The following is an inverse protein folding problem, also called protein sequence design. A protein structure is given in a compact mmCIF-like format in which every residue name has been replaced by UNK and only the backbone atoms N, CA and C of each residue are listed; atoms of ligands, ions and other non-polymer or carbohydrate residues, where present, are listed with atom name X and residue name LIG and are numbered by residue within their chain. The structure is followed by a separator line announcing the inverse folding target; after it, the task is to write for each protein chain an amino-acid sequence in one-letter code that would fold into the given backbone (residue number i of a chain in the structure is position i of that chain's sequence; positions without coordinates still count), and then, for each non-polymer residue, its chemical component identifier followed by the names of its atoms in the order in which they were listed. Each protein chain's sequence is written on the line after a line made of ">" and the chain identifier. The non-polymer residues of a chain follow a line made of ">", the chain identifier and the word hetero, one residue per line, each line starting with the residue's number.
data_IF_882084445067
#
_entry.id   IF_882084445067
#
_cell.length_a   1.000
_cell.length_b   1.000
_cell.length_c   1.000
_cell.angle_alpha   90.00
_cell.angle_beta   90.00
_cell.angle_gamma   90.00
#
_symmetry.space_group_name_H-M   'P 1'
#
loop_
_entity.id
_entity.type
_entity.pdbx_description
1 polymer ?
#
# COMPACT_ATOMS: atom_id res chain seq x y z
N UNK A 1 66.97 55.54 2.89
CA UNK A 1 67.17 54.56 3.33
C UNK A 1 65.64 54.21 4.09
N UNK A 2 64.63 53.86 2.95
CA UNK A 2 63.42 54.09 3.50
C UNK A 2 63.05 52.01 3.47
N UNK A 3 62.73 51.69 4.41
CA UNK A 3 62.60 50.10 4.50
C UNK A 3 60.32 50.05 4.56
N UNK A 4 60.95 49.28 3.36
CA UNK A 4 59.58 47.97 2.84
C UNK A 4 58.98 46.92 4.09
N UNK A 5 58.26 47.37 4.79
CA UNK A 5 57.46 46.21 6.09
C UNK A 5 56.73 45.40 5.05
N UNK A 6 56.47 44.37 4.54
CA UNK A 6 55.83 43.66 3.65
C UNK A 6 54.76 42.62 5.02
N UNK A 7 53.62 43.05 5.25
CA UNK A 7 52.94 42.41 6.03
C UNK A 7 52.24 41.33 5.15
N UNK A 8 53.08 40.21 5.74
CA UNK A 8 52.32 38.64 5.14
C UNK A 8 50.68 38.16 6.01
N UNK A 9 50.01 38.22 5.05
CA UNK A 9 48.68 38.11 5.81
C UNK A 9 48.10 36.78 5.74
N UNK A 10 48.19 35.67 6.36
CA UNK A 10 47.66 34.57 6.35
C UNK A 10 46.26 34.07 6.67
N UNK A 11 45.74 33.95 5.18
CA UNK A 11 44.21 33.69 4.97
C UNK A 11 44.38 32.26 5.81
N UNK A 12 44.20 32.10 6.91
CA UNK A 12 43.51 30.80 7.69
C UNK A 12 41.63 30.29 6.71
N UNK A 13 41.67 29.65 6.02
CA UNK A 13 40.75 28.87 5.32
C UNK A 13 40.25 27.89 6.40
N UNK A 14 39.00 28.23 7.46
CA UNK A 14 38.36 27.14 8.04
C UNK A 14 37.67 26.22 7.14
N UNK A 15 37.84 25.14 7.28
CA UNK A 15 36.83 24.16 6.83
C UNK A 15 35.18 24.32 7.23
N UNK A 16 34.62 24.71 6.28
CA UNK A 16 33.30 24.58 6.65
C UNK A 16 32.16 23.37 6.96
N UNK A 17 32.39 22.94 8.12
CA UNK A 17 31.68 21.73 7.84
C UNK A 17 29.83 21.95 7.38
N UNK A 18 30.00 21.72 6.66
CA UNK A 18 28.85 21.74 6.23
C UNK A 18 27.67 20.31 7.38
N UNK A 19 27.24 20.86 8.01
CA UNK A 19 26.01 20.00 9.07
C UNK A 19 25.21 20.04 7.79
N UNK A 20 25.22 18.49 7.68
CA UNK A 20 23.64 18.20 6.63
C UNK A 20 22.61 18.34 7.88
N UNK A 21 21.54 18.81 7.79
CA UNK A 21 20.03 19.26 8.43
C UNK A 21 19.72 17.66 8.73
N UNK A 22 19.77 17.34 9.61
CA UNK A 22 19.28 16.07 10.03
C UNK A 22 17.61 16.52 9.56
N UNK A 23 16.74 16.14 8.82
CA UNK A 23 15.34 16.58 8.43
C UNK A 23 14.67 15.53 9.35
N UNK A 24 13.77 16.43 9.79
CA UNK A 24 13.00 15.31 10.42
C UNK A 24 12.30 14.56 9.82
N UNK A 25 11.80 13.29 10.45
CA UNK A 25 11.08 12.29 10.13
C UNK A 25 9.97 12.62 10.15
N UNK A 26 9.52 12.46 9.03
CA UNK A 26 8.08 12.27 8.50
C UNK A 26 7.09 12.07 9.38
N UNK A 27 5.97 12.03 9.16
CA UNK A 27 4.47 11.67 10.19
C UNK A 27 3.47 11.50 9.18
N UNK A 28 3.14 10.09 9.64
CA UNK A 28 1.68 9.61 9.27
C UNK A 28 0.71 8.82 10.74
N UNK A 29 0.07 9.57 11.16
CA UNK A 29 -0.68 8.73 12.46
C UNK A 29 -1.53 6.94 12.30
N UNK A 30 -1.98 7.12 11.41
CA UNK A 30 -2.48 6.16 11.08
C UNK A 30 -1.45 4.56 10.90
N UNK A 31 -0.13 4.78 11.16
CA UNK A 31 0.90 3.69 11.39
C UNK A 31 0.82 3.41 13.20
N UNK A 32 0.06 4.41 13.72
CA UNK A 32 0.39 3.88 15.12
C UNK A 32 1.52 4.22 15.72
N UNK A 33 1.43 4.55 16.83
CA UNK A 33 2.71 5.38 17.82
C UNK A 33 4.24 4.81 17.84
N UNK A 34 4.40 3.21 17.54
CA UNK A 34 5.59 2.95 16.92
C UNK A 34 6.41 2.91 15.62
N UNK A 35 5.02 3.11 14.72
CA UNK A 35 5.11 3.01 13.21
C UNK A 35 5.33 4.54 12.62
N UNK A 36 4.83 5.66 13.42
CA UNK A 36 4.04 6.45 12.79
C UNK A 36 5.12 7.52 12.34
N UNK A 37 6.46 7.48 12.61
CA UNK A 37 7.47 8.12 12.23
C UNK A 37 8.23 7.08 11.32
N UNK A 38 8.53 7.88 10.25
CA UNK A 38 9.10 7.05 9.01
C UNK A 38 10.22 8.38 8.56
N UNK A 39 11.39 7.92 7.50
CA UNK A 39 12.25 8.74 6.63
C UNK A 39 11.73 8.34 5.11
N UNK A 40 11.85 9.44 4.04
CA UNK A 40 11.99 8.98 2.65
C UNK A 40 13.17 8.51 2.75
N UNK A 41 13.50 7.20 1.78
CA UNK A 41 14.73 7.31 2.11
C UNK A 41 14.94 6.74 0.11
N UNK A 42 14.38 6.91 -0.65
CA UNK A 42 14.31 7.07 -1.93
C UNK A 42 13.47 7.70 -2.77
N UNK A 43 13.28 8.40 -4.14
CA UNK A 43 12.64 8.92 -5.06
C UNK A 43 11.73 8.37 -5.79
N UNK A 44 11.99 7.11 -5.40
CA UNK A 44 11.38 6.40 -6.79
C UNK A 44 10.16 5.98 -7.47
N UNK A 45 9.43 6.46 -6.43
CA UNK A 45 8.13 7.31 -6.67
C UNK A 45 7.53 8.29 -6.96
N UNK A 46 8.86 10.15 -6.54
CA UNK A 46 8.29 10.94 -6.43
C UNK A 46 7.47 11.29 -7.73
N UNK A 47 6.27 11.95 -7.51
CA UNK A 47 5.73 12.49 -8.43
C UNK A 47 4.23 11.60 -8.48
N UNK A 48 4.13 10.26 -8.31
CA UNK A 48 3.12 9.59 -7.71
C UNK A 48 2.16 9.77 -6.68
N UNK A 49 0.72 9.45 -7.45
CA UNK A 49 -0.28 9.58 -5.90
C UNK A 49 -1.39 8.22 -5.92
N UNK A 50 -1.27 8.05 -4.48
CA UNK A 50 -2.11 6.85 -4.75
C UNK A 50 -3.25 6.38 -3.67
N UNK A 51 -4.35 5.93 -3.56
CA UNK A 51 -5.39 6.01 -3.19
C UNK A 51 -5.24 4.42 -2.49
N UNK A 52 -5.17 4.41 -1.36
CA UNK A 52 -5.31 3.16 -0.67
C UNK A 52 -6.59 2.39 0.40
N UNK A 53 -7.15 1.48 -0.41
CA UNK A 53 -8.28 0.97 0.13
C UNK A 53 -8.19 -0.29 0.75
N UNK A 54 -8.58 -0.20 1.78
CA UNK A 54 -8.63 -1.84 2.38
C UNK A 54 -10.21 -1.97 2.18
N UNK A 55 -10.67 -3.28 1.75
CA UNK A 55 -11.42 -4.17 1.84
C UNK A 55 -12.49 -3.92 3.04
N UNK A 56 -14.17 -3.78 3.17
CA UNK A 56 -14.91 -3.99 4.52
C UNK A 56 -14.31 -2.81 4.91
N UNK A 57 -14.35 -2.98 6.48
CA UNK A 57 -14.57 -2.49 7.51
C UNK A 57 -16.45 -1.61 8.13
N UNK A 58 -15.86 -0.93 9.23
CA UNK A 58 -16.60 -0.80 10.05
C UNK A 58 -17.49 -1.70 9.75
N UNK A 59 -19.20 -1.86 9.47
CA UNK A 59 -20.08 -2.63 9.97
C UNK A 59 -19.89 -4.14 9.30
N UNK A 60 -19.13 -3.96 8.73
CA UNK A 60 -18.51 -5.24 7.77
C UNK A 60 -17.49 -5.43 7.85
N UNK A 61 -17.48 -6.50 8.72
CA UNK A 61 -15.47 -7.46 8.73
C UNK A 61 -15.10 -8.21 7.48
N UNK A 62 -16.31 -8.64 6.26
CA UNK A 62 -15.33 -9.25 5.05
C UNK A 62 -16.06 -10.53 5.42
N UNK A 63 -15.07 -11.28 4.75
CA UNK A 63 -14.80 -12.61 5.30
C UNK A 63 -14.29 -12.87 6.27
N UNK A 64 -15.04 -14.06 7.04
CA UNK A 64 -14.22 -14.55 8.12
C UNK A 64 -13.65 -15.34 7.94
N UNK A 65 -12.51 -16.32 8.70
CA UNK A 65 -11.92 -16.97 8.56
C UNK A 65 -11.36 -17.61 10.04
N UNK A 66 -10.70 -18.56 10.38
CA UNK A 66 -10.71 -19.12 11.96
C UNK A 66 -9.00 -19.64 11.63
N UNK A 67 -8.45 -19.44 12.75
CA UNK A 67 -6.47 -20.04 12.97
C UNK A 67 -6.69 -20.52 14.77
N UNK A 68 -6.36 -21.72 14.63
CA UNK A 68 -6.24 -21.93 16.35
C UNK A 68 -7.40 -21.48 17.30
N UNK A 69 -8.73 -22.52 17.15
CA UNK A 69 -10.16 -21.25 17.36
C UNK A 69 -10.27 -20.05 17.44
N UNK A 70 -9.75 -19.02 17.03
CA UNK A 70 -10.33 -17.17 17.20
C UNK A 70 -10.65 -16.98 15.56
N UNK A 71 -11.24 -16.13 15.46
CA UNK A 71 -11.45 -15.40 14.26
C UNK A 71 -11.03 -14.48 13.66
N UNK A 72 -10.73 -14.65 12.04
CA UNK A 72 -9.76 -13.67 11.29
C UNK A 72 -10.90 -13.15 10.49
N UNK A 73 -10.72 -11.37 10.42
CA UNK A 73 -11.56 -10.65 9.63
C UNK A 73 -10.96 -10.20 8.65
N UNK A 74 -11.57 -10.64 7.61
CA UNK A 74 -10.74 -9.66 6.04
C UNK A 74 -10.89 -8.30 6.29
N UNK A 75 -11.33 -7.59 6.66
CA UNK A 75 -11.53 -5.80 7.29
C UNK A 75 -9.95 -5.84 7.70
N UNK A 76 -9.37 -6.57 8.71
CA UNK A 76 -8.52 -6.53 9.86
C UNK A 76 -7.26 -6.03 8.85
N UNK A 77 -6.91 -7.81 8.47
CA UNK A 77 -5.83 -8.29 7.43
C UNK A 77 -5.57 -7.03 6.35
N UNK A 78 -6.66 -7.09 5.70
CA UNK A 78 -6.87 -6.07 4.77
C UNK A 78 -5.78 -4.23 5.16
N UNK A 79 -6.32 -3.84 6.24
CA UNK A 79 -6.06 -2.60 6.93
C UNK A 79 -4.60 -2.81 7.21
N UNK A 80 -4.51 -3.54 7.74
CA UNK A 80 -3.18 -3.72 8.21
C UNK A 80 -2.01 -3.89 7.52
N UNK A 81 -2.36 -4.63 5.68
CA UNK A 81 -1.56 -4.59 4.43
C UNK A 81 -1.23 -2.88 3.72
N UNK A 82 -2.61 -2.68 3.87
CA UNK A 82 -2.66 -1.30 3.22
C UNK A 82 -1.74 -0.13 4.43
N UNK A 83 -1.72 -0.40 5.18
CA UNK A 83 -1.13 0.55 6.18
C UNK A 83 0.54 0.17 5.76
N UNK A 84 0.78 -0.50 5.81
CA UNK A 84 2.18 -1.22 5.24
C UNK A 84 2.87 -0.71 4.20
N UNK A 85 1.68 -0.72 3.31
CA UNK A 85 1.73 -0.64 1.91
C UNK A 85 2.05 1.05 1.64
N UNK A 86 1.02 1.19 2.18
CA UNK A 86 1.07 2.62 2.26
C UNK A 86 2.40 3.78 3.16
N UNK A 87 3.29 3.01 3.97
CA UNK A 87 4.31 3.20 4.29
C UNK A 87 5.46 3.01 3.48
N UNK A 88 5.78 2.04 3.14
CA UNK A 88 6.70 2.02 2.05
C UNK A 88 6.55 2.84 0.61
N UNK A 89 5.53 2.76 -0.03
CA UNK A 89 5.37 4.05 -0.64
C UNK A 89 5.36 5.37 -0.38
N UNK A 90 5.33 5.95 0.42
CA UNK A 90 5.74 7.07 1.52
C UNK A 90 7.38 7.09 1.46
N UNK A 91 7.82 6.15 1.71
CA UNK A 91 9.39 5.96 2.05
C UNK A 91 10.16 6.25 0.67
N UNK A 92 9.21 5.99 -0.30
CA UNK A 92 9.49 6.15 -1.97
C UNK A 92 9.21 7.52 -2.82
N UNK A 93 8.77 8.17 -1.51
CA UNK A 93 8.19 9.65 -1.95
C UNK A 93 7.23 9.99 -2.63
N UNK A 94 6.06 8.99 -2.76
CA UNK A 94 4.88 8.84 -3.01
C UNK A 94 4.24 9.81 -2.36
N UNK A 95 3.29 10.54 -2.56
CA UNK A 95 1.71 10.79 -1.96
C UNK A 95 0.76 9.45 -2.21
N UNK A 96 -0.04 9.50 -0.58
CA UNK A 96 -0.55 8.62 -0.31
C UNK A 96 -2.11 9.08 0.68
N UNK A 97 -3.00 8.69 -0.07
CA UNK A 97 -4.38 9.00 0.63
C UNK A 97 -5.13 7.39 0.83
N UNK A 98 -5.03 7.11 2.45
CA UNK A 98 -5.33 6.64 3.05
C UNK A 98 -7.25 6.63 2.98
N UNK A 99 -8.25 5.63 2.13
CA UNK A 99 -9.52 5.97 1.98
C UNK A 99 -10.54 5.31 3.04
N UNK A 100 -9.46 4.15 3.71
CA UNK A 100 -10.43 3.48 4.69
C UNK A 100 -9.64 3.88 6.23
N UNK A 101 -9.70 4.07 7.12
CA UNK A 101 -8.81 4.78 8.06
C UNK A 101 -9.70 4.11 9.90
N UNK A 102 -9.19 3.71 10.59
CA UNK A 102 -8.98 3.57 12.11
C UNK A 102 -7.86 4.33 12.49
N UNK A 103 -8.02 5.36 13.66
CA UNK A 103 -7.56 6.43 14.20
C UNK A 103 -6.99 5.70 15.19
N UNK A 104 -6.82 4.06 16.01
CA UNK A 104 -6.43 3.57 16.54
C UNK A 104 -5.78 2.48 16.58
N UNK A 105 -6.22 1.90 15.51
CA UNK A 105 -5.59 0.32 15.19
C UNK A 105 -4.28 0.86 14.04
N UNK A 106 -3.02 0.98 14.82
CA UNK A 106 -2.09 1.19 13.50
C UNK A 106 -1.27 -0.17 12.59
N UNK A 107 -0.02 0.03 12.15
CA UNK A 107 0.43 -1.54 11.85
C UNK A 107 0.63 -2.11 12.95
N UNK A 108 0.27 -3.52 13.19
CA UNK A 108 -0.12 -4.16 14.37
C UNK A 108 0.78 -5.40 13.95
N UNK A 109 1.77 -6.03 14.71
CA UNK A 109 3.20 -7.21 14.46
C UNK A 109 2.14 -8.42 15.49
N UNK A 110 0.84 -8.68 15.84
CA UNK A 110 -0.07 -9.39 16.57
C UNK A 110 -0.21 -10.62 15.51
N UNK A 111 -0.27 -12.18 15.23
CA UNK A 111 -1.38 -12.98 14.61
C UNK A 111 -2.67 -13.13 14.73
N UNK A 112 -3.56 -12.52 15.52
CA UNK A 112 -4.35 -11.89 15.51
C UNK A 112 -5.00 -10.71 15.33
N UNK A 113 -5.67 -9.82 14.69
CA UNK A 113 -6.14 -8.83 14.58
C UNK A 113 -7.73 -8.99 14.99
N UNK A 114 -7.43 -8.49 16.15
CA UNK A 114 -9.13 -8.33 16.74
C UNK A 114 -9.91 -7.12 16.07
N UNK A 115 -11.32 -7.84 15.64
CA UNK A 115 -11.88 -6.93 14.82
C UNK A 115 -12.11 -5.40 15.43
N UNK A 116 -12.37 -4.37 14.64
CA UNK A 116 -12.78 -3.36 14.84
C UNK A 116 -13.95 -2.93 14.48
N UNK A 117 -14.83 -1.96 14.50
CA UNK A 117 -15.98 -1.24 13.61
C UNK A 117 -15.72 0.44 13.91
N UNK A 118 -14.38 0.42 14.07
CA UNK A 118 -14.24 2.37 14.37
C UNK A 118 -13.89 2.36 13.15
N UNK A 119 -13.48 1.78 11.97
CA UNK A 119 -13.33 2.42 10.67
C UNK A 119 -13.65 3.06 10.02
N UNK A 120 -13.11 4.48 9.56
CA UNK A 120 -14.32 5.35 8.89
C UNK A 120 -13.75 5.66 7.33
N UNK A 121 -14.28 6.14 6.36
CA UNK A 121 -14.14 7.00 4.88
C UNK A 121 -14.00 7.86 5.29
N UNK A 122 -12.62 8.15 5.75
CA UNK A 122 -11.70 9.45 5.85
C UNK A 122 -12.56 10.40 6.94
N UNK A 123 -12.66 9.41 7.73
CA UNK A 123 -13.65 10.39 8.87
C UNK A 123 -15.06 10.49 9.15
N UNK A 124 -15.56 9.92 7.70
CA UNK A 124 -16.86 9.27 7.75
C UNK A 124 -17.74 8.47 8.11
N UNK A 125 -18.62 7.95 9.08
CA UNK A 125 -18.83 6.75 9.27
C UNK A 125 -19.48 6.17 8.16
N UNK A 126 -18.92 4.51 7.96
CA UNK A 126 -18.95 3.67 6.52
C UNK A 126 -20.88 2.88 6.71
N UNK A 127 -21.47 3.30 5.25
CA UNK A 127 -22.63 2.75 5.81
C UNK A 127 -22.58 1.31 5.76
N UNK A 128 -23.68 1.08 6.22
CA UNK A 128 -24.34 -0.61 6.38
C UNK A 128 -24.56 -1.18 5.07
N UNK A 129 -25.45 -0.20 4.43
CA UNK A 129 -25.54 -0.60 2.93
C UNK A 129 -24.22 -0.92 1.92
N UNK A 130 -24.31 -2.04 1.43
CA UNK A 130 -23.07 -2.21 0.83
C UNK A 130 -22.92 -1.55 -0.59
N UNK A 131 -23.98 -0.95 -1.63
CA UNK A 131 -23.91 -0.15 -2.26
C UNK A 131 -23.11 0.97 -2.18
N UNK A 132 -24.44 1.85 -0.65
CA UNK A 132 -23.83 3.40 -0.49
C UNK A 132 -21.95 3.01 -0.02
N UNK A 133 -21.58 2.27 0.66
CA UNK A 133 -20.48 1.95 1.22
C UNK A 133 -19.30 2.28 -0.06
N UNK A 134 -19.43 1.26 -0.82
CA UNK A 134 -18.55 1.31 -2.10
C UNK A 134 -18.79 2.94 -2.95
N UNK A 135 -19.85 3.17 -2.92
CA UNK A 135 -20.07 4.90 -3.90
C UNK A 135 -19.50 5.91 -2.88
N UNK A 136 -19.61 5.32 -2.03
CA UNK A 136 -18.96 6.58 -0.73
C UNK A 136 -17.27 6.42 -0.47
N UNK A 137 -16.35 4.96 -1.05
CA UNK A 137 -14.95 5.21 -1.54
C UNK A 137 -14.55 5.91 -2.57
N UNK A 138 -15.31 5.47 -3.19
CA UNK A 138 -15.36 6.04 -5.02
C UNK A 138 -15.50 6.98 -5.12
N UNK A 139 -16.33 8.02 -4.55
CA UNK A 139 -16.56 9.21 -4.73
C UNK A 139 -15.36 10.18 -3.54
N UNK A 140 -15.16 9.49 -2.76
CA UNK A 140 -13.66 9.80 -2.25
C UNK A 140 -12.68 9.95 -2.62
N UNK A 141 -11.96 8.70 -3.35
CA UNK A 141 -11.20 8.65 -4.36
C UNK A 141 -11.11 9.93 -5.51
N UNK A 142 -12.62 9.93 -6.08
CA UNK A 142 -12.76 10.73 -7.46
C UNK A 142 -12.18 12.32 -6.70
N UNK A 143 -13.44 12.58 -5.71
CA UNK A 143 -12.74 14.26 -5.09
C UNK A 143 -11.35 14.26 -4.98
N UNK A 144 -11.02 13.49 -4.06
CA UNK A 144 -9.24 13.64 -4.64
C UNK A 144 -8.39 13.16 -5.49
N UNK A 145 -8.73 12.98 -6.73
CA UNK A 145 -8.32 12.66 -7.59
C UNK A 145 -8.58 13.79 -8.16
N UNK A 146 -9.69 14.64 -8.35
CA UNK A 146 -9.51 16.06 -9.30
C UNK A 146 -8.63 17.10 -8.27
N UNK A 147 -8.54 16.98 -7.69
CA UNK A 147 -7.23 18.02 -6.74
C UNK A 147 -6.23 17.35 -7.03
N UNK A 148 -5.55 16.45 -7.03
CA UNK A 148 -4.69 16.14 -7.01
C UNK A 148 -3.64 16.41 -8.87
N UNK A 149 -2.78 16.79 -8.79
CA UNK A 149 -1.71 17.09 -9.89
C UNK A 149 -0.85 16.03 -10.51
N UNK A 150 0.09 15.37 -11.62
CA UNK A 150 0.43 14.29 -11.64
C UNK A 150 -0.23 13.71 -13.11
N UNK A 151 0.71 12.85 -13.22
CA UNK A 151 0.24 12.13 -14.48
C UNK A 151 0.18 10.40 -14.02
N UNK A 152 0.86 10.02 -12.96
CA UNK A 152 0.45 8.59 -12.56
C UNK A 152 -0.31 8.75 -10.90
N UNK A 153 -1.63 8.64 -11.41
CA UNK A 153 -2.55 8.27 -9.88
C UNK A 153 -2.79 6.54 -10.10
N UNK A 154 -2.57 6.02 -9.12
CA UNK A 154 -3.56 4.55 -8.86
C UNK A 154 -4.53 4.62 -7.86
N UNK A 155 -5.30 3.93 -7.95
CA UNK A 155 -6.00 3.20 -6.97
C UNK A 155 -5.85 1.65 -7.06
N UNK A 156 -5.51 1.76 -5.02
CA UNK A 156 -5.26 -0.10 -4.90
C UNK A 156 -6.57 -0.18 -3.91
N UNK A 157 -6.81 -1.55 -4.32
CA UNK A 157 -7.70 -2.01 -3.35
C UNK A 157 -7.39 -3.46 -2.70
N UNK A 158 -7.32 -3.76 -1.36
CA UNK A 158 -6.44 -4.83 -0.90
C UNK A 158 -7.56 -5.84 -0.22
N UNK A 159 -8.11 -6.78 -0.56
CA UNK A 159 -9.07 -7.88 -0.29
C UNK A 159 -8.48 -9.40 0.03
N UNK A 160 -9.32 -9.68 1.32
CA UNK A 160 -8.47 -11.61 1.09
C UNK A 160 -9.98 -12.22 0.64
N UNK A 161 -9.90 -13.36 -0.19
CA UNK A 161 -10.76 -13.83 -0.61
C UNK A 161 -11.14 -15.12 0.39
N UNK A 162 -12.86 -15.18 0.04
CA UNK A 162 -13.24 -16.84 0.88
C UNK A 162 -14.08 -17.76 -0.42
N UNK A 163 -13.91 -17.48 -1.77
CA UNK A 163 -15.12 -18.32 -2.37
C UNK A 163 -14.78 -19.60 -2.52
N UNK A 164 -13.59 -20.18 -2.26
CA UNK A 164 -13.05 -21.32 -2.88
C UNK A 164 -12.82 -21.93 -1.26
N UNK A 165 -13.76 -22.22 -0.25
CA UNK A 165 -13.76 -22.88 1.07
C UNK A 165 -12.47 -23.77 1.23
N UNK A 166 -11.52 -23.91 1.06
CA UNK A 166 -10.33 -25.14 0.90
C UNK A 166 -8.96 -24.78 0.19
N UNK A 167 -9.45 -24.08 -1.15
CA UNK A 167 -8.62 -24.38 -2.39
C UNK A 167 -7.94 -23.00 -2.06
N UNK A 168 -5.94 -23.42 -1.81
CA UNK A 168 -5.47 -22.44 -2.17
C UNK A 168 -5.60 -21.16 -2.82
N UNK A 169 -5.14 -20.35 -2.60
CA UNK A 169 -5.40 -19.04 -3.73
C UNK A 169 -4.26 -18.02 -3.52
N UNK A 170 -3.24 -17.56 -4.37
CA UNK A 170 -1.89 -17.49 -4.32
C UNK A 170 -2.65 -15.98 -4.41
N UNK A 171 -2.69 -15.38 -5.48
CA UNK A 171 -3.29 -13.50 -5.61
C UNK A 171 -3.92 -13.75 -6.70
N UNK A 172 -5.53 -13.10 -7.03
CA UNK A 172 -6.00 -12.48 -8.02
C UNK A 172 -5.24 -10.83 -7.95
N UNK A 173 -5.42 -10.48 -9.30
CA UNK A 173 -4.89 -9.25 -9.60
C UNK A 173 -6.06 -8.92 -10.41
N UNK A 174 -7.30 -8.12 -10.10
CA UNK A 174 -8.38 -7.73 -10.72
C UNK A 174 -7.94 -6.42 -11.89
N UNK A 175 -8.84 -5.88 -12.84
CA UNK A 175 -8.34 -4.69 -13.48
C UNK A 175 -10.14 -4.30 -13.97
N UNK A 176 -10.36 -2.95 -14.06
CA UNK A 176 -11.25 -2.30 -15.21
C UNK A 176 -11.30 -2.93 -16.05
N UNK A 177 -12.88 -3.54 -17.21
CA UNK A 177 -12.60 -4.01 -18.51
C UNK A 177 -12.48 -2.62 -19.35
N UNK A 178 -11.76 -2.76 -20.11
CA UNK A 178 -11.02 -2.46 -20.94
C UNK A 178 -9.79 -1.00 -20.40
N UNK A 179 -9.49 -1.08 -19.55
CA UNK A 179 -8.35 -0.44 -18.67
C UNK A 179 -6.80 -1.07 -19.40
N UNK A 180 -6.20 -0.38 -19.89
CA UNK A 180 -4.97 -1.13 -20.79
C UNK A 180 -4.01 -0.75 -19.89
N UNK A 181 -4.06 0.35 -19.17
CA UNK A 181 -3.16 0.58 -18.21
C UNK A 181 -3.40 -0.34 -17.16
N UNK A 182 -4.71 -0.39 -16.13
CA UNK A 182 -4.87 -1.34 -15.24
C UNK A 182 -4.55 -3.05 -15.20
N UNK A 183 -4.88 -3.43 -16.44
CA UNK A 183 -4.19 -4.66 -17.20
C UNK A 183 -2.35 -4.32 -17.03
N UNK A 184 -2.06 -3.37 -17.63
CA UNK A 184 -0.37 -3.44 -17.57
C UNK A 184 0.01 -3.47 -16.30
N UNK A 185 -0.70 -3.21 -14.99
CA UNK A 185 -0.08 -2.61 -13.55
C UNK A 185 -0.56 -4.09 -12.86
N UNK A 186 -1.46 -3.92 -13.09
CA UNK A 186 -2.00 -5.71 -12.83
C UNK A 186 -0.77 -7.00 -13.09
N UNK A 187 -0.24 -6.85 -14.81
CA UNK A 187 1.01 -7.67 -14.87
C UNK A 187 1.88 -7.47 -14.41
N UNK A 188 2.03 -6.28 -14.03
CA UNK A 188 3.33 -5.92 -13.71
C UNK A 188 3.98 -6.23 -12.32
N UNK A 189 2.53 -6.49 -11.22
CA UNK A 189 2.28 -7.01 -9.95
C UNK A 189 2.55 -8.25 -10.30
N UNK A 190 2.11 -9.23 -11.02
CA UNK A 190 1.84 -10.58 -11.15
C UNK A 190 3.04 -11.20 -11.27
N UNK A 191 3.98 -10.58 -11.97
CA UNK A 191 5.10 -10.90 -11.85
C UNK A 191 6.29 -10.58 -11.08
N UNK A 192 6.13 -9.40 -10.43
CA UNK A 192 6.87 -8.80 -9.75
C UNK A 192 6.68 -10.21 -8.11
N UNK A 193 5.35 -10.36 -7.84
CA UNK A 193 4.87 -12.04 -6.82
C UNK A 193 5.57 -13.06 -7.98
N UNK A 194 5.11 -13.48 -9.29
CA UNK A 194 5.94 -14.25 -8.95
C UNK A 194 7.56 -14.92 -9.17
N UNK A 195 7.99 -13.37 -9.17
CA UNK A 195 9.67 -13.44 -9.09
C UNK A 195 10.01 -14.32 -7.69
N UNK A 196 9.48 -13.66 -6.67
CA UNK A 196 9.31 -13.48 -5.55
C UNK A 196 8.79 -14.96 -4.99
N UNK A 197 7.95 -15.44 -5.32
CA UNK A 197 7.60 -16.73 -5.07
C UNK A 197 8.78 -17.48 -5.45
N UNK A 198 8.90 -17.61 -6.64
CA UNK A 198 10.40 -18.34 -6.98
C UNK A 198 11.50 -18.39 -6.16
N UNK A 199 11.99 -17.17 -5.72
CA UNK A 199 13.20 -16.87 -5.40
C UNK A 199 12.89 -17.69 -3.65
N UNK A 200 11.99 -16.99 -3.25
CA UNK A 200 11.65 -17.60 -1.55
C UNK A 200 10.97 -19.23 -1.34
N UNK A 201 10.29 -19.38 -2.09
CA UNK A 201 9.71 -20.73 -2.28
C UNK A 201 9.88 -21.80 -3.39
N UNK A 202 11.11 -21.91 -3.64
CA UNK A 202 11.65 -22.46 -4.74
C UNK A 202 10.77 -24.22 -4.97
N UNK A 203 10.09 -24.46 -5.90
CA UNK A 203 9.72 -25.22 -6.79
C UNK A 203 8.12 -25.78 -6.43
N UNK A 204 7.64 -24.24 -5.47
CA UNK A 204 6.37 -24.22 -5.36
C UNK A 204 5.23 -23.61 -6.33
N UNK A 205 5.70 -23.27 -6.72
CA UNK A 205 4.98 -22.28 -8.26
C UNK A 205 4.55 -21.31 -7.20
N UNK A 206 3.57 -20.98 -8.79
CA UNK A 206 2.66 -19.40 -8.13
C UNK A 206 1.88 -19.47 -8.93
N UNK A 207 0.53 -19.59 -8.76
CA UNK A 207 -1.04 -19.38 -9.37
C UNK A 207 -1.51 -17.76 -9.29
N UNK A 208 -0.99 -17.54 -9.04
CA UNK A 208 -1.93 -15.97 -9.29
C UNK A 208 -2.46 -15.13 -10.72
N UNK A 209 -3.27 -15.20 -10.76
CA UNK A 209 -3.55 -14.39 -12.01
C UNK A 209 -4.35 -13.10 -11.99
N UNK A 210 -4.26 -12.74 -13.60
CA UNK A 210 -4.75 -11.14 -13.79
C UNK A 210 -6.01 -11.80 -14.76
N UNK A 211 -7.13 -10.86 -14.68
CA UNK A 211 -8.29 -10.67 -15.02
C UNK A 211 -9.23 -9.33 -15.28
N UNK A 212 -9.87 -9.47 -15.93
CA UNK A 212 -10.57 -8.56 -16.05
C UNK A 212 -11.97 -8.74 -15.38
N UNK A 213 -12.64 -7.81 -14.33
CA UNK A 213 -13.72 -7.68 -13.40
C UNK A 213 -14.36 -6.77 -13.54
N UNK A 214 -15.85 -6.79 -13.26
CA UNK A 214 -17.05 -5.84 -13.52
C UNK A 214 -17.46 -5.73 -11.98
N UNK A 215 -15.97 -5.41 -11.77
CA UNK A 215 -16.44 -4.69 -9.66
C UNK A 215 -16.84 -3.40 -9.66
N UNK A 216 -17.60 -3.30 -8.85
CA UNK A 216 -18.35 -1.73 -8.84
C UNK A 216 -17.18 -0.74 -8.62
N UNK A 217 -15.92 -1.10 -7.83
CA UNK A 217 -14.87 0.00 -7.59
C UNK A 217 -14.13 0.51 -8.24
N UNK A 218 -14.19 -0.82 -9.51
CA UNK A 218 -13.02 -0.77 -10.50
C UNK A 218 -14.06 0.18 -11.64
N UNK A 219 -15.37 0.04 -11.69
CA UNK A 219 -15.99 0.88 -12.93
C UNK A 219 -16.25 2.24 -12.30
N UNK A 220 -16.51 2.86 -10.84
CA UNK A 220 -16.65 3.91 -10.34
C UNK A 220 -15.51 4.89 -9.96
N UNK A 221 -13.99 4.33 -10.07
CA UNK A 221 -13.06 4.80 -9.43
C UNK A 221 -12.33 5.61 -11.01
N UNK A 222 -12.31 6.92 -10.65
CA UNK A 222 -11.74 7.52 -12.27
C UNK A 222 -10.29 7.01 -12.10
N UNK A 223 -9.24 7.51 -11.06
CA UNK A 223 -7.78 6.76 -11.39
C UNK A 223 -7.52 5.46 -12.07
N UNK A 224 -6.41 5.23 -12.74
CA UNK A 224 -6.39 3.84 -13.20
C UNK A 224 -6.23 2.83 -11.16
N UNK A 225 -6.98 1.97 -11.42
CA UNK A 225 -6.84 0.93 -10.02
C UNK A 225 -6.66 -0.31 -10.25
N UNK A 226 -6.42 -1.30 -9.57
CA UNK A 226 -6.64 -2.84 -9.45
C UNK A 226 -6.81 -3.21 -7.80
N UNK A 227 -7.37 -4.15 -8.24
CA UNK A 227 -7.89 -4.82 -7.13
C UNK A 227 -7.25 -5.77 -6.89
N UNK A 228 -6.80 -6.11 -5.84
CA UNK A 228 -5.95 -7.25 -5.18
C UNK A 228 -6.58 -8.60 -4.27
N UNK A 229 -6.90 -9.79 -4.82
CA UNK A 229 -7.31 -10.78 -3.28
C UNK A 229 -5.82 -11.44 -3.36
N UNK A 230 -5.53 -11.64 -1.91
CA UNK A 230 -3.96 -11.23 -1.84
C UNK A 230 -4.18 -13.39 -0.82
N UNK A 231 -4.96 -14.07 -0.92
CA UNK A 231 -5.42 -15.48 -0.51
C UNK A 231 -6.49 -15.45 0.08
N UNK A 232 -6.92 -16.86 0.28
CA UNK A 232 -8.32 -17.31 0.68
C UNK A 232 -7.95 -17.03 2.60
N UNK A 233 -9.17 -16.49 3.26
CA UNK A 233 -9.43 -16.32 4.32
C UNK A 233 -9.42 -17.83 5.21
N UNK A 234 -9.75 -18.93 4.62
CA UNK A 234 -10.23 -19.97 4.89
C UNK A 234 -9.29 -21.09 4.54
N UNK A 235 -8.23 -21.19 4.00
CA UNK A 235 -7.50 -21.97 3.69
C UNK A 235 -5.94 -21.91 4.68
N UNK A 236 -6.25 -22.88 5.45
CA UNK A 236 -4.79 -22.85 6.26
C UNK A 236 -3.33 -22.37 5.59
N UNK A 237 -2.79 -22.26 4.09
CA UNK A 237 -1.67 -22.37 4.05
C UNK A 237 -1.30 -20.65 3.45
N UNK A 238 -3.23 -20.25 2.94
CA UNK A 238 -2.89 -18.85 2.84
C UNK A 238 -3.19 -17.81 4.14
N UNK A 239 -3.46 -18.36 5.14
CA UNK A 239 -3.44 -17.97 6.45
C UNK A 239 -2.27 -17.18 6.84
N UNK A 240 -1.40 -18.53 6.28
CA UNK A 240 0.18 -17.93 7.22
C UNK A 240 0.78 -16.73 6.39
N UNK A 241 0.08 -15.98 5.28
CA UNK A 241 0.29 -14.88 4.66
C UNK A 241 -0.30 -13.62 5.51
N UNK A 242 -1.58 -13.87 6.17
CA UNK A 242 -2.35 -12.93 6.89
C UNK A 242 -1.62 -12.97 8.78
N UNK A 243 -1.37 -14.44 9.08
CA UNK A 243 -1.23 -14.18 10.64
C UNK A 243 0.45 -14.31 11.09
N UNK A 244 1.18 -14.57 10.28
CA UNK A 244 2.14 -13.93 10.35
C UNK A 244 2.54 -12.72 9.72
N UNK A 245 3.15 -11.77 10.74
CA UNK A 245 3.14 -10.33 10.57
C UNK A 245 4.18 -10.18 9.80
N UNK A 246 5.15 -10.36 9.61
CA UNK A 246 6.65 -10.67 8.43
C UNK A 246 6.19 -10.90 6.95
N UNK A 247 5.06 -11.93 6.82
CA UNK A 247 4.33 -12.41 5.69
C UNK A 247 3.60 -10.65 5.48
N UNK A 248 2.54 -10.20 6.06
CA UNK A 248 1.90 -9.31 5.74
C UNK A 248 3.24 -8.17 5.73
N UNK A 249 4.30 -7.72 6.19
CA UNK A 249 5.13 -7.09 5.58
C UNK A 249 5.72 -7.22 4.54
N UNK A 250 5.93 -8.45 3.89
CA UNK A 250 6.15 -9.34 2.45
C UNK A 250 5.46 -8.91 1.36
N UNK A 251 4.44 -9.19 1.88
CA UNK A 251 3.09 -8.62 0.70
C UNK A 251 3.45 -6.91 0.02
N UNK A 252 3.16 -6.57 1.17
CA UNK A 252 3.25 -5.06 1.10
C UNK A 252 4.63 -4.42 0.40
N UNK A 253 5.24 -5.11 0.58
CA UNK A 253 7.26 -4.62 -0.26
C UNK A 253 6.91 -5.30 -1.30
N UNK A 254 6.17 -6.14 -2.11
CA UNK A 254 5.92 -7.03 -2.97
C UNK A 254 4.99 -6.05 -3.96
N UNK A 255 4.15 -5.57 -3.52
CA UNK A 255 3.44 -4.72 -3.87
C UNK A 255 3.91 -2.95 -4.37
N UNK A 256 4.24 -3.08 -3.56
CA UNK A 256 5.47 -1.75 -4.04
C UNK A 256 6.18 -1.50 -4.69
N UNK A 257 7.33 -2.28 -4.93
CA UNK A 257 8.20 -3.25 -5.65
C UNK A 257 7.52 -2.92 -7.40
N UNK A 258 6.38 -3.97 -7.23
CA UNK A 258 5.71 -3.81 -8.79
C UNK A 258 5.21 -2.50 -8.78
N UNK A 259 4.58 -1.58 -7.94
CA UNK A 259 4.19 -0.80 -8.31
C UNK A 259 5.26 0.23 -9.40
N UNK A 260 6.34 0.05 -8.38
CA UNK A 260 7.90 0.82 -8.48
C UNK A 260 7.99 0.73 -10.26
N UNK A 261 8.20 -0.77 -10.22
CA UNK A 261 8.52 -0.85 -11.95
C UNK A 261 7.30 -0.34 -12.61
N UNK A 262 6.24 -0.89 -12.37
CA UNK A 262 4.90 0.08 -13.21
C UNK A 262 4.99 1.40 -13.75
N UNK A 263 5.45 2.18 -12.41
CA UNK A 263 5.26 3.88 -12.58
C UNK A 263 6.88 3.59 -13.13
N UNK A 264 8.06 3.53 -13.16
CA UNK A 264 9.35 3.22 -14.28
C UNK A 264 8.77 3.16 -15.91
N UNK A 265 7.43 2.03 -16.28
CA UNK A 265 7.22 1.65 -17.64
C UNK A 265 6.43 3.10 -18.07
N UNK A 266 5.41 3.83 -17.00
CA UNK A 266 4.97 4.50 -17.37
C UNK A 266 5.61 6.06 -17.63
N UNK A 267 6.51 6.63 -16.98
CA UNK A 267 7.18 7.91 -17.23
C UNK A 267 8.36 7.36 -17.99
N UNK A 268 8.69 6.16 -18.77
CA UNK A 268 9.84 6.11 -19.97
C UNK A 268 9.17 6.33 -21.26
N UNK A 269 7.87 6.25 -21.05
CA UNK A 269 6.93 6.55 -22.29
C UNK A 269 6.56 8.21 -22.54
#
# INVERSE_FOLDING_TARGET
>A
MRILLIILCWALAWPVFSQKSKSRPDYEPLFGKSQASYKVTSSSLKGATFYLVSGHGGPDPGCIGRYQGKELHEDEYAYDIILRLGRELLMRGAKVHFIIQDAKDGIRNTSILKNSKRETCMGSPIPLNQIARLQQRCNKINQLHRKEKGIYKRAVFIHVDSRARRNQTDVYFYHAQGSTQGKAMARQLQRTFAAKYDRHQPNRGFDGTVSARNLFVLRNTTPVAVFMELGNIQNAQDQKRLVIPSNRQALARWIAEGIVKDYQRVKKK
#
